data_IF_668103335007
#
_entry.id   IF_668103335007
#
_cell.length_a   1.000
_cell.length_b   1.000
_cell.length_c   1.000
_cell.angle_alpha   90.00
_cell.angle_beta   90.00
_cell.angle_gamma   90.00
#
_symmetry.space_group_name_H-M   'P 1'
#
loop_
_entity.id
_entity.type
_entity.pdbx_description
1 polymer ?
#
# COMPACT_ATOMS: atom_id res chain seq x y z
N UNK A 1 -11.57 6.22 1.49
CA UNK A 1 -11.23 4.87 0.59
C UNK A 1 -10.74 5.17 -0.52
N UNK A 2 -9.39 5.49 -0.93
CA UNK A 2 -9.27 6.08 -2.43
C UNK A 2 -9.56 4.54 -3.66
N UNK A 3 -9.32 3.49 -2.82
CA UNK A 3 -8.98 2.32 -4.16
C UNK A 3 -9.15 0.60 -2.72
N UNK A 4 -9.88 -0.50 -3.27
CA UNK A 4 -9.50 -1.33 -2.32
C UNK A 4 -9.27 -2.86 -3.61
N UNK A 5 -8.82 -3.62 -2.69
CA UNK A 5 -8.36 -5.10 -3.47
C UNK A 5 -8.91 -6.10 -2.82
N UNK A 6 -9.80 -6.98 -2.80
CA UNK A 6 -9.99 -8.30 -2.41
C UNK A 6 -9.22 -9.43 -2.69
N UNK A 7 -8.47 -10.15 -1.59
CA UNK A 7 -7.61 -11.01 -2.03
C UNK A 7 -8.33 -12.61 -0.76
N UNK A 8 -7.92 -13.54 -1.23
CA UNK A 8 -8.07 -14.60 -0.61
C UNK A 8 -6.61 -15.33 0.09
N UNK A 9 -6.54 -15.87 1.13
CA UNK A 9 -5.15 -15.80 2.01
C UNK A 9 -4.73 -17.66 1.13
N UNK A 10 -3.59 -17.79 1.27
CA UNK A 10 -3.27 -19.01 0.58
C UNK A 10 -2.41 -19.78 1.35
N UNK A 11 -2.35 -21.18 1.83
CA UNK A 11 -1.93 -22.17 2.94
C UNK A 11 0.04 -21.66 2.47
N UNK A 12 0.62 -21.28 1.89
CA UNK A 12 1.48 -20.89 1.51
C UNK A 12 2.35 -19.28 2.34
N UNK A 13 0.67 -18.86 2.55
CA UNK A 13 1.39 -17.39 3.30
C UNK A 13 1.25 -17.49 4.95
N UNK A 14 0.49 -18.94 5.19
CA UNK A 14 0.78 -18.87 6.73
C UNK A 14 2.01 -19.61 7.09
N UNK A 15 2.38 -19.60 8.92
CA UNK A 15 3.31 -20.24 9.21
C UNK A 15 3.27 -21.01 10.30
N UNK A 16 3.73 -21.94 10.91
CA UNK A 16 3.62 -22.87 11.60
C UNK A 16 2.48 -23.02 12.39
N UNK A 17 2.06 -21.56 12.69
CA UNK A 17 0.64 -22.00 13.76
C UNK A 17 -0.99 -21.49 13.28
N UNK A 18 -0.70 -21.60 11.56
CA UNK A 18 -1.90 -21.63 10.88
C UNK A 18 -2.39 -20.19 10.76
N UNK A 19 -0.96 -19.12 11.19
CA UNK A 19 -1.84 -17.69 10.75
C UNK A 19 -1.15 -17.23 9.41
N UNK A 20 -1.71 -15.97 8.75
CA UNK A 20 -0.55 -15.83 8.04
C UNK A 20 0.77 -15.35 8.43
N UNK A 21 1.92 -15.56 7.87
CA UNK A 21 2.90 -14.49 8.21
C UNK A 21 3.26 -13.90 8.67
N UNK A 22 3.78 -12.69 9.47
CA UNK A 22 3.83 -11.55 9.52
C UNK A 22 4.54 -10.60 8.32
N UNK A 23 5.42 -10.71 7.95
CA UNK A 23 6.11 -10.35 6.66
C UNK A 23 4.95 -10.09 5.25
N UNK A 24 4.04 -10.88 5.22
CA UNK A 24 3.21 -11.00 4.26
C UNK A 24 1.86 -10.09 4.11
N UNK A 25 1.88 -9.77 5.05
CA UNK A 25 0.97 -8.14 5.49
C UNK A 25 1.72 -7.26 4.63
N UNK A 26 3.40 -7.13 4.74
CA UNK A 26 4.07 -6.13 3.79
C UNK A 26 3.71 -6.41 1.99
N UNK A 27 3.41 -7.58 1.97
CA UNK A 27 3.48 -7.76 0.72
C UNK A 27 1.97 -8.14 0.13
N UNK A 28 0.95 -7.88 0.98
CA UNK A 28 -0.64 -7.55 0.23
C UNK A 28 -0.53 -5.92 0.12
N UNK A 29 -0.35 -5.02 1.39
CA UNK A 29 0.02 -3.44 1.08
C UNK A 29 0.54 -3.51 -0.31
N UNK A 30 1.70 -3.87 -0.28
CA UNK A 30 3.23 -3.50 -1.55
C UNK A 30 2.50 -3.59 -2.95
N UNK A 31 1.38 -4.75 -3.04
CA UNK A 31 0.62 -5.24 -4.25
C UNK A 31 -0.58 -4.77 -4.07
N UNK A 32 -1.66 -3.64 -3.53
CA UNK A 32 -2.65 -3.00 -3.72
C UNK A 32 -2.10 -1.75 -4.32
N UNK A 33 -0.42 -1.00 -3.13
CA UNK A 33 -0.36 0.58 -3.63
C UNK A 33 0.03 -0.01 -5.00
N UNK A 34 0.79 -1.23 -5.71
CA UNK A 34 0.90 -1.45 -7.13
C UNK A 34 -0.25 -1.21 -8.13
N UNK A 35 -0.99 -2.02 -7.91
CA UNK A 35 -2.36 -2.31 -8.52
C UNK A 35 -2.78 -0.76 -8.41
N UNK A 36 -3.08 0.20 -7.45
CA UNK A 36 -3.53 1.64 -7.87
C UNK A 36 -3.01 2.41 -7.96
N UNK A 37 -1.72 2.46 -8.46
CA UNK A 37 -1.31 3.28 -9.27
C UNK A 37 -1.05 2.39 -10.61
N UNK A 38 -1.19 1.46 -11.01
CA UNK A 38 -1.22 0.99 -12.35
C UNK A 38 -2.69 1.55 -13.07
N UNK A 39 -3.50 1.62 -12.35
CA UNK A 39 -5.27 1.94 -12.59
C UNK A 39 -4.83 3.39 -12.92
N UNK A 40 -4.17 3.82 -12.32
CA UNK A 40 -4.10 5.79 -12.07
C UNK A 40 -3.06 5.94 -12.98
N UNK A 41 -2.66 4.87 -14.23
CA UNK A 41 -1.54 5.49 -15.40
C UNK A 41 -0.24 5.58 -14.93
N UNK A 42 -0.19 5.45 -13.59
CA UNK A 42 1.57 5.56 -13.12
C UNK A 42 2.30 4.25 -13.01
N UNK A 43 3.45 4.75 -13.90
CA UNK A 43 4.36 3.44 -13.92
C UNK A 43 6.00 3.89 -13.08
N UNK A 44 5.99 3.10 -11.88
CA UNK A 44 7.44 2.71 -11.37
C UNK A 44 8.54 2.71 -12.24
N UNK A 45 8.06 1.55 -13.52
CA UNK A 45 9.27 1.31 -14.56
C UNK A 45 9.79 2.78 -15.05
N UNK A 46 8.64 3.34 -15.92
CA UNK A 46 8.76 4.74 -16.46
C UNK A 46 9.36 5.48 -15.72
N UNK A 47 9.16 6.02 -14.93
CA UNK A 47 9.69 6.49 -13.83
C UNK A 47 11.03 6.43 -13.32
N UNK A 48 11.46 4.91 -13.11
CA UNK A 48 13.14 4.78 -13.10
C UNK A 48 14.13 5.09 -14.02
N UNK A 49 13.23 5.12 -15.35
CA UNK A 49 14.15 5.08 -16.91
C UNK A 49 13.94 6.18 -16.86
N UNK A 50 13.48 7.32 -16.10
CA UNK A 50 13.94 8.62 -15.55
C UNK A 50 14.61 9.48 -14.29
N UNK A 51 15.56 8.06 -14.48
CA UNK A 51 15.88 8.22 -12.67
C UNK A 51 15.43 8.77 -11.59
N UNK A 52 14.15 8.59 -11.71
CA UNK A 52 13.11 9.21 -10.54
C UNK A 52 12.58 8.05 -9.87
N UNK A 53 12.58 7.53 -8.60
CA UNK A 53 12.73 6.24 -7.69
C UNK A 53 11.86 7.09 -6.94
N UNK A 54 10.94 5.50 -6.76
CA UNK A 54 9.67 5.96 -5.11
C UNK A 54 9.73 5.09 -4.24
N UNK A 55 10.43 5.10 -3.36
CA UNK A 55 11.11 4.49 -2.23
C UNK A 55 10.10 4.40 -0.61
N UNK A 56 10.01 3.17 -0.16
CA UNK A 56 9.85 2.94 1.59
C UNK A 56 10.28 3.57 2.02
N UNK A 57 10.11 4.96 3.04
CA UNK A 57 11.43 5.39 4.03
C UNK A 57 11.37 4.64 5.72
N UNK A 58 9.73 4.33 5.74
CA UNK A 58 9.08 4.19 7.01
C UNK A 58 8.18 3.23 6.72
N UNK A 59 7.79 2.44 7.47
CA UNK A 59 6.71 1.31 7.88
C UNK A 59 6.63 1.14 9.32
N UNK A 60 5.06 1.99 9.45
CA UNK A 60 3.98 1.64 11.17
C UNK A 60 3.17 0.24 10.88
N UNK A 61 3.29 -0.95 11.32
CA UNK A 61 2.31 -1.55 11.70
C UNK A 61 1.71 -2.27 12.33
N UNK A 62 0.09 -2.33 12.60
CA UNK A 62 -0.01 -3.15 13.79
C UNK A 62 -1.14 -4.04 13.33
N UNK A 63 -1.16 -5.15 13.91
CA UNK A 63 -1.48 -6.75 14.18
C UNK A 63 -2.64 -6.25 14.99
N UNK A 64 -3.74 -6.95 14.70
CA UNK A 64 -4.92 -6.03 15.04
C UNK A 64 -6.17 -7.76 15.74
N UNK A 65 -6.10 -8.49 14.33
CA UNK A 65 -5.89 -9.72 14.35
C UNK A 65 -5.85 -10.95 13.22
N UNK A 66 -5.34 -12.19 13.82
CA UNK A 66 -4.32 -12.89 12.55
C UNK A 66 -5.73 -13.64 11.80
N UNK A 67 -5.41 -13.09 10.33
CA UNK A 67 -5.64 -13.95 9.13
C UNK A 67 -4.95 -15.49 9.15
N UNK A 68 -6.49 -16.32 8.79
CA UNK A 68 -6.40 -17.94 8.37
C UNK A 68 -6.18 -17.82 7.30
N UNK A 69 -5.55 -19.33 6.80
CA UNK A 69 -5.75 -20.13 5.12
C UNK A 69 -7.15 -20.07 4.92
N UNK A 70 -7.41 -19.44 3.44
CA UNK A 70 -8.77 -19.18 3.18
C UNK A 70 -9.41 -18.49 3.68
N UNK A 71 -9.17 -17.52 4.28
CA UNK A 71 -9.92 -16.46 4.87
C UNK A 71 -9.68 -15.25 3.78
N UNK A 72 -11.06 -14.54 3.43
CA UNK A 72 -10.74 -13.45 2.50
C UNK A 72 -10.97 -12.04 2.81
N UNK A 73 -10.26 -11.07 2.41
CA UNK A 73 -10.11 -10.33 3.19
C UNK A 73 -9.97 -8.97 2.01
N UNK A 74 -10.28 -7.96 2.39
CA UNK A 74 -10.29 -6.55 1.89
C UNK A 74 -8.90 -6.04 2.19
N UNK A 75 -8.12 -5.37 1.45
CA UNK A 75 -6.82 -4.40 1.37
C UNK A 75 -7.52 -3.08 0.93
N UNK A 76 -7.85 -2.28 1.68
CA UNK A 76 -8.45 -0.46 1.86
C UNK A 76 -7.14 0.33 1.90
N UNK A 77 -7.03 1.39 0.86
CA UNK A 77 -5.71 2.27 0.71
C UNK A 77 -6.12 3.96 0.63
N UNK A 78 -5.57 4.94 1.36
CA UNK A 78 -5.45 6.10 1.49
C UNK A 78 -4.36 6.41 1.31
N UNK A 79 -3.83 7.63 0.07
CA UNK A 79 -2.93 8.25 -0.14
C UNK A 79 -3.17 9.63 -0.13
N UNK A 80 -2.34 10.09 0.81
CA UNK A 80 -2.00 11.70 0.85
C UNK A 80 -0.67 12.04 0.99
N UNK A 81 -0.41 13.62 0.79
CA UNK A 81 1.50 14.07 0.83
C UNK A 81 1.14 14.71 1.97
N UNK A 82 2.84 14.58 2.44
CA UNK A 82 2.63 15.37 4.29
C UNK A 82 4.04 15.47 4.02
N UNK A 83 4.08 17.24 3.59
CA UNK A 83 5.43 17.84 3.19
C UNK A 83 6.06 17.18 2.24
N UNK A 84 7.42 16.56 2.18
CA UNK A 84 8.36 15.67 1.34
C UNK A 84 7.68 14.76 1.54
N UNK A 85 7.18 13.86 2.31
CA UNK A 85 6.56 12.30 1.88
C UNK A 85 5.01 12.48 1.37
N UNK A 86 5.21 10.96 0.45
CA UNK A 86 3.76 10.62 0.22
C UNK A 86 3.73 9.41 1.34
N UNK A 87 2.30 9.57 1.71
CA UNK A 87 2.05 8.68 2.60
C UNK A 87 1.06 7.53 2.08
N UNK A 88 1.03 6.67 2.32
CA UNK A 88 -0.10 5.30 1.74
C UNK A 88 -0.62 5.14 3.80
N UNK A 89 -1.83 5.04 3.90
CA UNK A 89 -2.64 4.57 5.02
C UNK A 89 -3.25 3.39 4.40
N UNK A 90 -3.23 2.22 4.83
CA UNK A 90 -3.95 1.13 4.31
C UNK A 90 -4.14 -0.45 5.70
N UNK A 91 -5.75 -0.90 5.32
CA UNK A 91 -6.06 -1.54 6.55
C UNK A 91 -6.59 -2.66 6.14
N UNK A 92 -7.00 -3.55 6.47
CA UNK A 92 -7.08 -4.80 5.86
C UNK A 92 -8.27 -5.04 6.92
N UNK A 93 -9.18 -5.86 6.29
CA UNK A 93 -10.52 -6.39 6.70
C UNK A 93 -10.89 -7.77 6.40
N UNK A 94 -11.16 -8.45 7.33
CA UNK A 94 -11.04 -9.71 6.84
C UNK A 94 -13.08 -9.91 6.79
N UNK A 95 -13.29 -10.87 5.25
CA UNK A 95 -14.83 -10.83 4.94
C UNK A 95 -15.48 -12.40 5.42
N UNK A 96 -16.73 -12.35 5.71
CA UNK A 96 -17.81 -11.00 5.37
C UNK A 96 -18.36 -10.15 6.78
N UNK A 97 -17.14 -10.46 7.52
CA UNK A 97 -17.04 -9.55 8.75
C UNK A 97 -16.65 -8.33 9.02
N UNK A 98 -16.21 -7.94 8.45
CA UNK A 98 -15.29 -6.83 8.32
C UNK A 98 -14.58 -6.74 9.54
N UNK A 99 -13.90 -7.81 10.12
CA UNK A 99 -13.15 -7.67 11.31
C UNK A 99 -11.74 -6.95 10.91
N UNK A 100 -11.08 -5.70 11.21
CA UNK A 100 -10.06 -4.93 11.38
C UNK A 100 -8.96 -6.39 11.83
N UNK A 101 -8.03 -6.40 10.52
CA UNK A 101 -6.72 -7.29 11.05
C UNK A 101 -5.90 -6.84 11.04
N UNK A 102 -5.72 -5.60 10.63
CA UNK A 102 -3.99 -4.96 10.21
C UNK A 102 -3.94 -3.53 10.03
N UNK A 103 -3.14 -2.91 10.59
CA UNK A 103 -3.53 -1.51 10.26
C UNK A 103 -2.00 -1.38 9.26
N UNK A 104 -1.68 -0.51 8.43
CA UNK A 104 -0.39 0.17 7.88
C UNK A 104 -0.12 1.49 7.33
N UNK A 105 1.12 2.09 7.90
CA UNK A 105 1.40 3.02 7.34
C UNK A 105 2.42 3.63 6.72
N UNK A 106 2.64 3.26 5.69
CA UNK A 106 3.68 3.95 4.85
C UNK A 106 4.00 4.84 4.03
N UNK A 107 5.72 5.57 4.85
CA UNK A 107 5.79 6.90 4.47
C UNK A 107 7.07 6.21 3.05
N UNK A 108 6.76 7.21 2.32
CA UNK A 108 7.19 7.17 0.58
C UNK A 108 8.21 8.38 0.42
N UNK A 109 8.77 8.08 -0.07
CA UNK A 109 9.97 9.70 -0.62
C UNK A 109 10.33 9.37 -2.31
N UNK A 110 10.60 10.54 -2.73
CA UNK A 110 10.58 10.66 -4.36
C UNK A 110 12.72 10.61 -4.45
N UNK A 111 13.37 9.86 -4.94
CA UNK A 111 14.67 10.40 -4.98
C UNK A 111 14.18 10.90 -6.58
N UNK A 112 15.29 12.08 -7.12
CA UNK A 112 15.41 12.42 -8.81
C UNK A 112 16.75 12.59 -8.55
N UNK A 113 17.33 11.92 -9.23
CA UNK A 113 18.81 11.12 -9.81
C UNK A 113 19.62 11.06 -8.23
N UNK A 114 19.00 10.39 -7.25
CA UNK A 114 19.09 10.03 -6.10
C UNK A 114 19.38 11.16 -4.90
N UNK A 115 18.85 12.23 -5.01
CA UNK A 115 18.30 13.24 -4.89
C UNK A 115 16.70 12.87 -4.22
N UNK A 116 16.21 13.51 -3.07
CA UNK A 116 15.26 13.86 -2.43
C UNK A 116 14.57 14.70 -2.79
N UNK A 117 13.18 14.38 -3.45
CA UNK A 117 12.84 15.71 -3.80
C UNK A 117 11.03 15.35 -4.46
N UNK A 118 10.31 16.57 -4.81
CA UNK A 118 8.70 16.40 -4.39
C UNK A 118 8.86 15.34 -6.20
N UNK A 119 7.73 14.53 -6.44
CA UNK A 119 7.78 14.06 -7.76
C UNK A 119 6.53 14.75 -8.27
N UNK A 120 6.39 15.83 -9.88
CA UNK A 120 5.66 16.71 -10.14
C UNK A 120 4.39 15.70 -10.26
N UNK A 121 4.88 14.54 -10.86
CA UNK A 121 3.34 13.47 -11.52
C UNK A 121 2.40 13.27 -10.28
N UNK A 122 3.51 12.84 -8.85
CA UNK A 122 2.73 12.48 -7.96
C UNK A 122 2.22 13.62 -7.32
N UNK A 123 2.70 14.41 -7.02
CA UNK A 123 2.06 15.90 -6.66
C UNK A 123 0.61 16.48 -7.39
N UNK A 124 0.86 16.32 -8.53
CA UNK A 124 -0.48 16.37 -9.56
C UNK A 124 -1.44 15.42 -9.70
N UNK A 125 -1.45 14.04 -8.97
CA UNK A 125 -1.96 13.16 -9.30
C UNK A 125 -2.64 13.28 -7.74
N UNK A 126 -1.88 13.34 -6.72
CA UNK A 126 -2.72 14.03 -5.38
C UNK A 126 -3.98 14.72 -4.95
N UNK A 127 -3.19 15.83 -5.81
CA UNK A 127 -3.97 17.04 -5.99
C UNK A 127 -5.38 16.63 -6.94
N UNK A 128 -5.51 15.84 -7.68
CA UNK A 128 -6.77 15.51 -8.35
C UNK A 128 -7.49 14.25 -7.68
N UNK A 129 -6.92 13.37 -6.91
CA UNK A 129 -7.51 12.44 -6.17
C UNK A 129 -8.29 13.47 -4.80
N UNK A 130 -7.73 14.11 -4.76
CA UNK A 130 -8.19 15.17 -3.29
C UNK A 130 -9.18 16.28 -3.71
N UNK A 131 -9.47 16.64 -5.11
CA UNK A 131 -10.16 17.47 -5.60
C UNK A 131 -11.74 16.83 -6.00
N UNK A 132 -11.65 15.62 -6.14
CA UNK A 132 -12.75 14.42 -6.28
C UNK A 132 -13.14 14.00 -5.53
N UNK A 133 -12.73 14.08 -4.23
CA UNK A 133 -13.78 14.24 -3.05
C UNK A 133 -14.45 15.52 -2.17
#
# INVERSE_FOLDING_TARGET
MLYSLEFRVRDYECDLQGIVNNANYQHYYEHTRHEFLIENNISFAALHDQQIDFVVARVEMSYKYPLRSGDTFVSELDFRQEGIKYVFIQKIYRLPDRKLCNIGRFDCVCLDHGRLKHCELLDDFIQKITAKK
#
